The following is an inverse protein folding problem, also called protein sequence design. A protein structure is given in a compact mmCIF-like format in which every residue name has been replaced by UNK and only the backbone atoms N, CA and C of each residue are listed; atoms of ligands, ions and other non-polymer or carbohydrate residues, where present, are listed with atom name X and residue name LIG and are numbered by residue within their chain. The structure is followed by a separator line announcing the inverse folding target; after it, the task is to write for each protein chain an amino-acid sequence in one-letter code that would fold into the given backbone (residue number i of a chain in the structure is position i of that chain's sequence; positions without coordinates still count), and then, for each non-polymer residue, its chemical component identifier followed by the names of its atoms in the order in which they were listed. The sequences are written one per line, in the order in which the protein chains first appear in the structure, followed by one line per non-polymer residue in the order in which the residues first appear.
data_IF_286789537311
#
_entry.id   IF_286789537311
#
_cell.length_a   1.000
_cell.length_b   1.000
_cell.length_c   1.000
_cell.angle_alpha   90.00
_cell.angle_beta   90.00
_cell.angle_gamma   90.00
#
_symmetry.space_group_name_H-M   'P 1'
#
loop_
_entity.id
_entity.type
_entity.pdbx_description
1 polymer ?
#
# COMPACT_ATOMS: atom_id res chain seq x y z
N UNK A 1 3.33 -6.54 -13.29
CA UNK A 1 2.92 -4.76 -13.91
C UNK A 1 4.72 -4.01 -13.94
N UNK A 2 4.74 -2.83 -15.08
CA UNK A 2 5.61 -2.02 -14.93
C UNK A 2 5.55 -0.33 -15.33
N UNK A 3 5.95 0.30 -14.93
CA UNK A 3 5.80 1.47 -14.42
C UNK A 3 4.92 2.18 -16.04
N UNK A 4 5.60 1.80 -17.24
CA UNK A 4 4.63 2.46 -18.25
C UNK A 4 2.87 1.75 -18.24
N UNK A 5 2.69 0.79 -17.69
CA UNK A 5 1.61 0.11 -17.77
C UNK A 5 0.79 0.93 -16.04
N UNK A 6 1.40 1.09 -15.33
CA UNK A 6 0.83 1.89 -13.92
C UNK A 6 1.03 3.06 -14.45
N UNK A 7 1.11 3.91 -14.95
CA UNK A 7 1.37 5.50 -15.49
C UNK A 7 -0.08 5.04 -16.67
N UNK A 8 0.13 4.54 -17.52
CA UNK A 8 -1.04 4.47 -18.51
C UNK A 8 -3.12 4.14 -17.60
N UNK A 9 -2.60 3.00 -16.39
CA UNK A 9 -3.47 2.81 -15.70
C UNK A 9 -3.64 4.17 -14.69
N UNK A 10 -3.15 4.67 -14.00
CA UNK A 10 -3.52 6.03 -13.55
C UNK A 10 -4.17 7.10 -14.41
N UNK A 11 -3.97 7.56 -15.92
CA UNK A 11 -4.13 8.34 -16.52
C UNK A 11 -5.70 8.01 -16.86
N UNK A 12 -5.89 6.58 -16.81
CA UNK A 12 -6.99 6.23 -17.09
C UNK A 12 -8.27 6.21 -16.20
N UNK A 13 -7.75 5.93 -14.65
CA UNK A 13 -8.68 6.31 -13.60
C UNK A 13 -9.09 7.87 -13.77
N UNK A 14 -8.18 8.61 -14.34
CA UNK A 14 -8.56 9.87 -13.92
C UNK A 14 -9.11 9.89 -15.43
N UNK A 15 -9.59 9.54 -16.43
CA UNK A 15 -10.08 9.83 -17.51
C UNK A 15 -9.79 10.67 -18.75
N UNK A 16 -8.09 10.97 -18.11
CA UNK A 16 -7.52 11.44 -19.08
C UNK A 16 -6.80 10.91 -20.51
N UNK A 17 -6.21 11.92 -21.20
CA UNK A 17 -6.13 11.79 -23.19
C UNK A 17 -4.18 11.46 -22.35
N UNK A 18 -3.06 11.23 -22.90
CA UNK A 18 -2.41 11.19 -23.25
C UNK A 18 -1.61 12.69 -23.48
N UNK A 19 -2.40 13.59 -23.77
CA UNK A 19 -1.79 15.15 -24.28
C UNK A 19 -2.03 16.09 -23.26
N UNK A 20 -3.53 15.64 -22.25
CA UNK A 20 -3.92 16.26 -21.13
C UNK A 20 -3.19 16.17 -20.28
N UNK A 21 -3.07 15.16 -20.10
CA UNK A 21 -1.75 15.08 -19.10
C UNK A 21 -0.37 15.79 -18.77
N UNK A 22 -0.06 15.26 -20.01
CA UNK A 22 1.42 16.06 -21.02
C UNK A 22 1.68 17.25 -20.09
N UNK A 23 0.35 17.86 -20.76
CA UNK A 23 0.15 19.48 -20.51
C UNK A 23 0.13 20.21 -19.13
N UNK A 24 -0.87 18.94 -18.31
CA UNK A 24 -0.85 19.22 -16.87
C UNK A 24 0.59 19.20 -16.04
N UNK A 25 1.17 18.37 -16.47
CA UNK A 25 2.52 18.16 -16.02
C UNK A 25 3.89 19.05 -16.69
N UNK A 26 3.33 19.95 -17.42
CA UNK A 26 4.21 20.93 -18.22
C UNK A 26 5.30 19.88 -19.30
N UNK A 27 5.02 19.33 -19.46
CA UNK A 27 5.48 18.00 -20.62
C UNK A 27 5.67 18.35 -22.23
N UNK A 28 6.41 18.33 -23.18
CA UNK A 28 6.73 18.11 -24.24
C UNK A 28 5.22 17.27 -25.06
N UNK A 29 5.21 17.61 -25.87
CA UNK A 29 3.91 16.64 -26.26
C UNK A 29 3.96 15.17 -26.53
N UNK A 30 4.71 14.75 -26.62
CA UNK A 30 5.38 13.57 -26.74
C UNK A 30 5.52 12.68 -25.74
N UNK A 31 5.42 13.39 -24.52
CA UNK A 31 6.66 12.61 -23.03
C UNK A 31 6.00 11.44 -22.51
N UNK A 32 4.89 11.59 -22.42
CA UNK A 32 3.98 11.01 -21.64
C UNK A 32 3.53 9.40 -22.41
N UNK A 33 3.47 9.55 -24.00
CA UNK A 33 3.18 8.28 -25.09
C UNK A 33 4.08 8.00 -24.99
N UNK A 34 5.92 8.76 -24.80
CA UNK A 34 7.22 7.94 -25.29
C UNK A 34 7.21 6.96 -23.78
N UNK A 35 6.67 7.23 -22.32
CA UNK A 35 6.67 7.04 -21.23
C UNK A 35 6.05 5.76 -20.85
N UNK A 36 4.49 5.73 -21.73
CA UNK A 36 3.82 4.91 -21.34
C UNK A 36 4.08 3.59 -22.78
N UNK A 37 4.64 4.13 -23.84
CA UNK A 37 5.61 3.18 -24.76
C UNK A 37 6.48 2.49 -23.93
N UNK A 38 7.42 3.26 -23.28
CA UNK A 38 8.62 2.49 -22.75
C UNK A 38 9.70 2.46 -23.55
N UNK A 39 9.12 3.87 -24.82
CA UNK A 39 10.68 4.52 -25.60
C UNK A 39 11.55 4.77 -24.64
N UNK A 40 10.87 5.99 -23.65
CA UNK A 40 12.13 6.91 -22.82
C UNK A 40 11.27 6.64 -21.16
N UNK A 41 12.63 6.95 -20.36
CA UNK A 41 12.10 6.84 -19.50
C UNK A 41 11.80 8.21 -18.56
N UNK A 42 11.56 7.84 -17.47
CA UNK A 42 10.99 9.80 -17.12
C UNK A 42 12.52 9.68 -16.01
N UNK A 43 13.09 11.21 -15.88
CA UNK A 43 13.97 11.79 -15.05
C UNK A 43 13.60 11.21 -13.55
N UNK A 44 14.01 11.43 -12.50
CA UNK A 44 13.81 11.51 -11.25
C UNK A 44 13.04 12.80 -10.44
N UNK A 45 13.06 13.72 -11.48
CA UNK A 45 12.21 15.02 -10.96
C UNK A 45 10.99 14.71 -11.06
N UNK A 46 10.87 14.05 -13.25
CA UNK A 46 9.47 13.80 -13.55
C UNK A 46 8.89 12.58 -12.73
N UNK A 47 9.50 11.36 -11.61
CA UNK A 47 8.90 10.80 -11.45
C UNK A 47 8.16 11.28 -10.33
N UNK A 48 9.22 12.18 -9.08
CA UNK A 48 8.89 12.66 -8.59
C UNK A 48 7.23 13.87 -8.47
N UNK A 49 7.12 14.08 -9.98
CA UNK A 49 6.23 15.68 -10.34
C UNK A 49 4.64 14.48 -10.33
N UNK A 50 4.99 13.02 -11.18
CA UNK A 50 3.84 12.32 -11.70
C UNK A 50 3.21 11.25 -10.73
N UNK A 51 4.28 11.32 -9.09
CA UNK A 51 3.98 10.89 -8.31
C UNK A 51 3.04 11.62 -7.35
N UNK A 52 2.97 12.95 -7.20
CA UNK A 52 2.54 13.99 -6.59
C UNK A 52 1.28 14.45 -7.24
N UNK A 53 1.23 14.46 -8.71
CA UNK A 53 0.29 14.75 -9.36
C UNK A 53 -1.13 13.38 -8.99
N UNK A 54 -0.75 12.43 -9.19
CA UNK A 54 -1.65 11.15 -8.85
C UNK A 54 -1.41 10.79 -7.61
N UNK A 55 -1.09 11.53 -6.58
CA UNK A 55 -0.68 11.49 -5.03
C UNK A 55 -0.78 10.03 -4.87
N UNK A 56 0.49 9.60 -5.38
CA UNK A 56 0.57 7.70 -4.96
C UNK A 56 2.08 8.06 -4.34
N UNK A 57 2.74 7.15 -3.91
CA UNK A 57 4.10 6.77 -4.06
C UNK A 57 4.75 6.68 -4.45
N UNK A 58 6.06 6.81 -4.70
CA UNK A 58 7.19 6.61 -5.94
C UNK A 58 7.35 4.96 -6.17
N UNK A 59 7.56 4.44 -4.91
CA UNK A 59 6.99 2.68 -4.87
C UNK A 59 5.89 1.78 -5.42
N UNK A 60 4.84 2.65 -5.09
CA UNK A 60 3.56 2.35 -5.96
C UNK A 60 3.85 2.87 -7.62
N UNK A 61 4.38 3.66 -7.92
CA UNK A 61 3.74 4.37 -9.40
C UNK A 61 5.71 3.59 -10.09
N UNK A 62 6.44 3.21 -9.74
CA UNK A 62 7.43 1.65 -10.03
C UNK A 62 7.40 0.42 -9.81
N UNK A 63 6.05 0.52 -9.27
CA UNK A 63 5.42 -1.32 -9.29
C UNK A 63 6.53 -1.93 -8.51
N UNK A 64 7.01 -1.38 -7.04
CA UNK A 64 7.86 -2.22 -6.18
C UNK A 64 6.93 -2.23 -5.13
N UNK A 65 6.01 -1.93 -4.77
CA UNK A 65 4.58 -2.77 -4.64
C UNK A 65 3.73 -2.09 -4.60
N UNK A 66 2.39 -2.87 -3.93
CA UNK A 66 0.75 -2.23 -4.61
C UNK A 66 0.25 -1.32 -3.47
N UNK A 67 1.27 -0.59 -2.77
CA UNK A 67 0.55 -0.08 -1.87
C UNK A 67 0.76 1.59 -2.32
N UNK A 68 -0.68 2.07 -2.70
CA UNK A 68 -0.71 3.42 -3.60
C UNK A 68 -0.29 4.53 -2.27
N UNK A 69 -0.32 4.46 -1.61
CA UNK A 69 0.13 5.77 -0.69
C UNK A 69 0.03 5.31 0.76
N UNK A 70 1.54 4.68 1.24
CA UNK A 70 2.20 4.58 2.67
C UNK A 70 1.43 5.53 3.74
N UNK A 71 2.16 6.68 2.82
CA UNK A 71 2.35 8.06 3.98
C UNK A 71 0.59 9.12 4.55
N UNK A 72 -0.66 8.09 3.56
CA UNK A 72 -1.99 8.90 3.47
C UNK A 72 -1.99 8.55 5.19
N UNK A 73 -1.96 9.66 6.48
CA UNK A 73 -2.53 9.51 7.33
C UNK A 73 -3.72 9.08 7.11
N UNK A 74 -4.01 7.42 7.30
CA UNK A 74 -5.59 7.10 7.21
C UNK A 74 -5.94 8.00 8.78
N UNK A 75 -7.62 8.25 8.34
CA UNK A 75 -8.26 9.39 9.45
C UNK A 75 -8.59 7.96 9.99
N UNK A 76 -7.95 7.32 10.98
CA UNK A 76 -7.68 5.89 12.08
C UNK A 76 -9.34 7.20 12.85
N UNK A 77 -10.18 6.19 13.23
CA UNK A 77 -10.71 6.74 14.07
C UNK A 77 -10.19 6.92 15.28
N UNK A 78 -10.69 8.49 16.10
CA UNK A 78 -10.01 8.95 17.28
C UNK A 78 -9.38 8.04 18.40
N UNK A 79 -10.18 7.21 18.55
CA UNK A 79 -9.71 5.81 19.58
C UNK A 79 -8.32 5.32 19.08
N UNK A 80 -8.27 5.23 17.80
CA UNK A 80 -6.70 4.58 17.62
C UNK A 80 -6.02 5.98 17.71
N UNK A 81 -6.02 6.69 17.26
CA UNK A 81 -4.85 8.00 17.56
C UNK A 81 -4.54 8.19 19.01
N UNK A 82 -5.71 8.19 19.81
CA UNK A 82 -5.65 7.65 21.13
C UNK A 82 -4.86 6.34 21.60
N UNK A 83 -4.88 5.26 21.32
CA UNK A 83 -4.10 4.04 21.48
C UNK A 83 -3.09 4.07 21.00
N UNK A 84 -2.37 4.79 19.42
CA UNK A 84 -1.42 4.96 19.19
C UNK A 84 -0.05 5.76 20.20
N UNK A 85 -1.10 6.66 20.69
CA UNK A 85 -0.12 7.96 21.82
C UNK A 85 0.11 7.08 23.14
N UNK A 86 -1.18 6.56 23.68
CA UNK A 86 -0.58 5.55 24.91
C UNK A 86 0.16 4.49 24.75
N UNK A 87 0.61 3.87 23.36
CA UNK A 87 0.95 2.43 23.01
C UNK A 87 2.59 3.55 22.84
N UNK A 88 2.85 4.34 22.29
CA UNK A 88 4.29 4.80 22.54
C UNK A 88 4.72 5.62 23.79
N UNK A 89 3.72 5.83 24.97
CA UNK A 89 4.39 6.08 25.84
C UNK A 89 4.61 4.69 27.03
N UNK A 90 4.23 3.41 26.53
CA UNK A 90 4.57 2.15 26.88
C UNK A 90 6.20 2.06 27.00
N UNK A 91 6.86 1.42 28.03
CA UNK A 91 7.62 0.49 28.14
C UNK A 91 8.39 -0.34 27.72
N UNK A 92 9.30 -1.01 26.94
CA UNK A 92 9.15 -2.32 26.06
C UNK A 92 8.80 -3.47 26.29
N UNK A 93 9.14 -3.76 27.62
CA UNK A 93 8.43 -5.27 28.27
C UNK A 93 6.61 -4.73 28.20
N UNK A 94 6.36 -3.67 28.05
CA UNK A 94 4.84 -3.52 28.56
C UNK A 94 4.31 -3.47 26.85
N UNK A 95 4.32 -3.23 26.11
CA UNK A 95 4.79 -3.24 24.75
C UNK A 95 4.22 -5.34 24.20
N UNK A 96 5.42 -5.77 24.55
CA UNK A 96 5.43 -7.11 24.54
C UNK A 96 4.35 -7.72 25.13
N UNK A 97 4.26 -7.67 26.20
CA UNK A 97 2.72 -7.93 27.41
C UNK A 97 1.82 -7.54 26.03
N UNK A 98 1.22 -6.55 25.78
CA UNK A 98 -0.20 -5.89 24.99
C UNK A 98 0.52 -6.48 23.68
N UNK A 99 1.25 -6.87 22.69
CA UNK A 99 1.22 -7.28 21.64
C UNK A 99 0.68 -8.86 21.63
N UNK A 100 1.31 -9.61 22.97
CA UNK A 100 1.14 -10.90 23.04
C UNK A 100 -0.11 -11.30 24.00
N UNK A 101 -1.15 -10.20 24.55
CA UNK A 101 -2.52 -9.81 24.64
C UNK A 101 -3.05 -9.67 23.90
N UNK A 102 -3.15 -8.74 22.14
CA UNK A 102 -3.88 -8.21 21.25
C UNK A 102 -4.07 -9.83 20.56
N UNK A 103 -2.63 -10.51 19.97
CA UNK A 103 -2.40 -11.97 19.57
C UNK A 103 -3.13 -12.78 20.15
N UNK A 104 -3.48 -13.45 21.64
CA UNK A 104 -4.41 -14.04 22.06
C UNK A 104 -5.77 -13.37 21.95
N UNK A 105 -5.95 -12.58 21.87
CA UNK A 105 -7.77 -12.01 21.58
C UNK A 105 -7.57 -12.43 20.25
N UNK A 106 -7.34 -11.79 19.35
CA UNK A 106 -7.52 -12.59 17.78
C UNK A 106 -7.71 -14.10 17.52
N UNK A 107 -6.39 -15.04 18.38
CA UNK A 107 -6.82 -16.37 18.19
C UNK A 107 -7.84 -16.82 18.67
N UNK A 108 -8.54 -15.97 20.00
CA UNK A 108 -9.26 -16.67 20.41
C UNK A 108 -10.79 -16.28 19.48
N UNK A 109 -10.97 -14.89 19.04
CA UNK A 109 -12.26 -14.60 17.96
C UNK A 109 -12.02 -15.52 16.64
N UNK A 110 -10.62 -16.07 16.46
CA UNK A 110 -10.61 -16.24 15.21
C UNK A 110 -11.67 -18.05 15.56
N UNK A 111 -11.60 -18.47 16.36
CA UNK A 111 -11.42 -19.99 16.74
C UNK A 111 -13.13 -19.74 16.93
N UNK A 112 -14.29 -18.94 17.46
CA UNK A 112 -15.09 -18.57 17.60
C UNK A 112 -16.11 -18.22 16.42
N UNK A 113 -15.39 -17.78 14.96
CA UNK A 113 -15.63 -17.67 13.98
C UNK A 113 -16.09 -19.37 13.27
N UNK A 114 -17.55 -19.10 12.73
CA UNK A 114 -17.45 -20.80 12.16
C UNK A 114 -17.06 -20.28 10.50
N UNK A 115 -16.54 -21.82 10.67
CA UNK A 115 -15.86 -21.85 8.80
C UNK A 115 -16.57 -21.27 7.72
N UNK A 116 -17.72 -20.80 7.40
CA UNK A 116 -17.97 -20.62 6.57
C UNK A 116 -18.12 -18.60 6.41
N UNK A 117 -17.99 -18.06 7.78
CA UNK A 117 -17.19 -16.94 7.46
C UNK A 117 -16.13 -16.84 7.25
N UNK A 118 -15.20 -17.40 7.24
CA UNK A 118 -13.70 -17.44 6.70
C UNK A 118 -13.57 -17.20 5.19
N UNK A 119 -14.75 -17.54 4.36
CA UNK A 119 -14.97 -17.84 2.84
C UNK A 119 -15.05 -16.58 2.21
N UNK A 120 -15.93 -15.45 3.19
CA UNK A 120 -16.38 -14.02 2.81
C UNK A 120 -15.08 -13.17 2.90
N UNK A 121 -14.43 -13.15 3.72
CA UNK A 121 -13.31 -12.70 4.16
C UNK A 121 -12.30 -12.62 3.03
N UNK A 122 -12.02 -14.13 2.34
CA UNK A 122 -10.62 -14.30 1.36
C UNK A 122 -11.43 -13.46 0.01
N UNK A 123 -12.53 -13.61 0.08
CA UNK A 123 -13.10 -12.61 -1.51
C UNK A 123 -13.43 -11.10 -0.87
N UNK A 124 -12.89 -10.40 0.16
CA UNK A 124 -12.67 -9.42 0.11
C UNK A 124 -11.29 -8.75 0.47
N UNK A 125 -10.43 -9.40 -0.05
CA UNK A 125 -8.62 -8.91 -0.24
C UNK A 125 -8.23 -8.53 0.69
N UNK A 126 -8.97 -9.17 2.22
CA UNK A 126 -7.76 -8.99 3.55
C UNK A 126 -7.02 -10.34 3.03
N UNK A 127 -5.58 -9.92 3.10
CA UNK A 127 -4.61 -10.82 3.46
C UNK A 127 -4.09 -11.43 4.25
N UNK A 128 -4.30 -12.59 4.26
CA UNK A 128 -3.66 -13.52 5.85
C UNK A 128 -2.14 -13.31 6.11
N UNK A 129 -1.85 -13.11 6.79
CA UNK A 129 -0.34 -12.87 7.13
C UNK A 129 -0.22 -14.38 8.01
N UNK A 130 0.57 -15.15 6.59
CA UNK A 130 1.04 -16.66 7.47
C UNK A 130 2.12 -16.02 7.88
N UNK A 131 2.46 -15.93 9.14
CA UNK A 131 3.84 -16.61 9.78
C UNK A 131 4.40 -17.67 9.15
N UNK A 132 5.74 -17.71 9.36
CA UNK A 132 6.69 -18.45 8.95
C UNK A 132 7.22 -18.78 10.16
N UNK A 133 6.60 -19.79 11.28
CA UNK A 133 7.38 -20.61 11.89
C UNK A 133 8.70 -21.51 11.00
N UNK A 134 9.73 -21.08 11.79
CA UNK A 134 10.90 -21.86 11.49
C UNK A 134 10.72 -22.98 12.43
N UNK A 135 10.53 -24.13 11.65
CA UNK A 135 10.82 -25.39 12.24
C UNK A 135 12.18 -25.63 11.78
N UNK A 136 13.11 -25.46 13.26
CA UNK A 136 14.34 -26.42 13.00
C UNK A 136 14.27 -27.39 13.65
N UNK A 137 14.76 -28.66 13.08
CA UNK A 137 14.96 -30.09 13.22
C UNK A 137 16.24 -30.70 12.70
N UNK A 138 17.73 -30.74 12.96
CA UNK A 138 17.92 -31.90 13.87
C UNK A 138 17.65 -33.01 12.67
N UNK A 139 19.15 -33.36 12.19
CA UNK A 139 19.80 -33.98 12.24
C UNK A 139 20.93 -34.47 11.25
#
# INVERSE_FOLDING_TARGET
MEFKERLRSLRKERKQTQGELGRILNYGYTAISNYESGRNEPSITDLKKIAEYFNVSLDYLLCVNDVRNPYIERDYPEQFNEFKNIYTMLEPEKKDMLDSFMHWLIDTQLKSVPKTAERLKVAQGQAVYKSKSSGSDKQ
#
